data_IF_688577083648
#
_entry.id   IF_688577083648
#
_cell.length_a   1.000
_cell.length_b   1.000
_cell.length_c   1.000
_cell.angle_alpha   90.00
_cell.angle_beta   90.00
_cell.angle_gamma   90.00
#
_symmetry.space_group_name_H-M   'P 1'
#
loop_
_entity.id
_entity.type
_entity.pdbx_description
1 polymer ?
#
# COMPACT_ATOMS: atom_id res chain seq x y z
N UNK A 1 5.47 4.32 23.53
CA UNK A 1 5.34 4.53 21.26
C UNK A 1 5.12 5.70 21.04
N UNK A 2 5.99 6.32 20.20
CA UNK A 2 5.43 7.79 19.72
C UNK A 2 4.09 7.83 18.57
N UNK A 3 3.52 8.78 18.67
CA UNK A 3 1.69 8.86 18.13
C UNK A 3 2.37 8.48 16.06
N UNK A 4 3.48 8.79 15.71
CA UNK A 4 4.00 8.42 14.65
C UNK A 4 4.28 6.86 14.75
N UNK A 5 4.81 6.06 15.40
CA UNK A 5 4.74 4.58 15.99
C UNK A 5 3.40 3.68 16.18
N UNK A 6 2.45 4.41 17.01
CA UNK A 6 1.16 4.02 16.70
C UNK A 6 0.14 4.26 15.52
N UNK A 7 0.56 5.13 14.68
CA UNK A 7 -0.06 5.18 13.58
C UNK A 7 0.31 4.50 12.46
N UNK A 8 1.63 3.87 12.96
CA UNK A 8 2.65 2.87 11.85
C UNK A 8 1.60 1.62 12.49
N UNK A 9 1.67 1.09 13.65
CA UNK A 9 1.41 -0.22 14.26
C UNK A 9 -0.05 -0.60 14.51
N UNK A 10 -0.93 0.33 13.21
CA UNK A 10 -2.07 -0.37 13.48
C UNK A 10 -2.45 -1.45 12.73
N UNK A 11 -3.75 -2.32 12.73
CA UNK A 11 -4.35 -3.13 12.35
C UNK A 11 -5.03 -2.07 10.67
N UNK A 12 -4.91 -2.36 9.56
CA UNK A 12 -5.37 -1.84 8.36
C UNK A 12 -6.00 -3.13 7.64
N UNK A 13 -7.35 -2.95 7.54
CA UNK A 13 -8.41 -3.93 6.84
C UNK A 13 -8.04 -4.46 4.85
N UNK A 14 -7.64 -5.02 4.58
CA UNK A 14 -7.45 -5.15 3.07
C UNK A 14 -8.45 -4.71 1.79
N UNK A 15 -9.78 -4.57 2.40
CA UNK A 15 -10.52 -4.05 2.20
C UNK A 15 -10.72 -2.19 2.28
N UNK A 16 -10.15 -1.90 2.87
CA UNK A 16 -9.66 -0.13 3.06
C UNK A 16 -8.63 0.39 2.39
N UNK A 17 -7.56 -0.87 2.56
CA UNK A 17 -6.34 -0.56 1.43
C UNK A 17 -6.95 -1.10 0.01
N UNK A 18 -7.65 -1.79 -0.40
CA UNK A 18 -7.97 -1.76 -1.79
C UNK A 18 -8.88 -0.51 -2.02
N UNK A 19 -9.79 0.28 -1.29
CA UNK A 19 -10.75 1.21 -1.96
C UNK A 19 -10.12 2.52 -1.66
N UNK A 20 -9.46 2.54 -0.58
CA UNK A 20 -8.09 3.59 -0.89
C UNK A 20 -7.28 3.59 -2.07
N UNK A 21 -6.77 2.52 -2.77
CA UNK A 21 -6.02 2.03 -3.74
C UNK A 21 -6.46 2.75 -4.92
N UNK A 22 -7.88 2.24 -5.27
CA UNK A 22 -8.63 2.24 -6.38
C UNK A 22 -9.07 3.85 -6.35
N UNK A 23 -9.59 4.11 -5.50
CA UNK A 23 -10.59 5.88 -5.18
C UNK A 23 -9.29 6.79 -5.52
N UNK A 24 -8.01 6.29 -5.12
CA UNK A 24 -6.73 7.33 -5.65
C UNK A 24 -5.74 7.02 -6.97
N UNK A 25 -6.47 6.21 -7.48
CA UNK A 25 -5.99 5.91 -8.42
C UNK A 25 -4.06 5.26 -8.27
N UNK A 26 -4.37 4.54 -7.40
CA UNK A 26 -2.76 4.12 -6.91
C UNK A 26 -2.05 5.00 -6.15
N UNK A 27 -2.43 5.95 -5.69
CA UNK A 27 -1.98 7.05 -4.92
C UNK A 27 -1.91 6.71 -3.43
N UNK A 28 -2.53 6.20 -3.12
CA UNK A 28 -2.69 5.29 -1.59
C UNK A 28 -1.65 4.15 -1.50
N UNK A 29 -1.06 3.63 -2.65
CA UNK A 29 -0.11 2.53 -2.54
C UNK A 29 1.24 3.41 -2.53
N UNK A 30 1.49 4.67 -3.01
CA UNK A 30 2.36 5.40 -2.47
C UNK A 30 2.65 5.78 -1.27
N UNK A 31 1.53 6.45 -0.74
CA UNK A 31 1.00 6.80 0.55
C UNK A 31 1.45 5.77 1.84
N UNK A 32 0.87 4.66 1.58
CA UNK A 32 1.76 3.42 2.48
C UNK A 32 2.47 3.10 2.45
N UNK A 33 3.60 2.93 1.47
CA UNK A 33 4.93 3.18 0.73
C UNK A 33 5.72 3.81 1.40
N UNK A 34 5.53 5.19 1.40
CA UNK A 34 5.89 6.36 2.27
C UNK A 34 6.18 6.33 4.20
N UNK A 35 4.91 5.81 4.32
CA UNK A 35 4.48 5.68 5.58
C UNK A 35 5.26 4.75 6.55
N UNK A 36 5.40 3.81 5.78
CA UNK A 36 6.51 2.42 5.84
C UNK A 36 7.95 2.89 5.48
N UNK A 37 8.32 3.36 5.28
CA UNK A 37 9.56 3.88 4.75
C UNK A 37 9.96 5.09 6.35
N UNK A 38 9.20 5.93 6.51
CA UNK A 38 8.93 6.75 8.03
C UNK A 38 9.07 5.70 8.91
N UNK A 39 8.08 4.86 9.42
CA UNK A 39 8.34 3.76 10.51
C UNK A 39 9.76 3.26 10.36
N UNK A 40 10.24 2.97 9.19
CA UNK A 40 11.58 2.38 9.38
C UNK A 40 12.97 3.06 10.21
N UNK A 41 12.77 4.12 9.19
CA UNK A 41 13.49 5.33 9.44
C UNK A 41 13.39 5.67 10.80
N UNK A 42 12.21 6.19 11.75
CA UNK A 42 11.87 5.95 12.92
C UNK A 42 12.43 4.82 13.96
N UNK A 43 12.37 3.78 13.61
CA UNK A 43 12.77 2.62 14.25
C UNK A 43 13.84 1.86 14.10
N UNK A 44 14.86 2.39 12.87
CA UNK A 44 15.96 1.79 12.79
C UNK A 44 17.00 2.86 13.00
N UNK A 45 16.65 4.07 12.85
CA UNK A 45 17.22 5.45 12.81
C UNK A 45 18.27 5.04 11.36
N UNK A 46 17.57 5.03 10.33
CA UNK A 46 18.08 4.74 9.40
C UNK A 46 18.24 6.27 8.53
N UNK A 47 19.71 6.34 7.79
CA UNK A 47 20.26 8.22 7.19
C UNK A 47 19.64 7.45 5.80
N UNK A 48 18.40 7.58 5.56
CA UNK A 48 17.62 7.61 4.59
C UNK A 48 16.07 8.36 4.27
N UNK A 49 15.71 9.26 2.78
CA UNK A 49 14.44 9.90 2.79
C UNK A 49 13.33 8.85 2.56
N UNK A 50 12.06 8.58 3.50
CA UNK A 50 11.27 8.10 3.31
C UNK A 50 10.46 8.90 1.26
N UNK A 51 10.70 9.88 1.42
CA UNK A 51 10.09 10.38 0.26
C UNK A 51 10.58 9.83 -1.15
N UNK A 52 11.89 9.95 -1.31
CA UNK A 52 12.87 9.36 -2.65
C UNK A 52 12.79 7.91 -2.48
N UNK A 53 12.32 7.34 -1.65
CA UNK A 53 12.47 5.88 -1.50
C UNK A 53 11.36 5.68 -2.07
N UNK A 54 9.98 6.06 -1.76
CA UNK A 54 8.78 6.13 -2.34
C UNK A 54 8.30 6.62 -3.58
N UNK A 55 9.12 7.93 -4.25
CA UNK A 55 9.42 7.79 -5.61
C UNK A 55 9.84 7.35 -6.70
N UNK A 56 10.87 6.42 -6.14
CA UNK A 56 11.72 5.66 -6.62
C UNK A 56 11.25 3.86 -6.43
N UNK A 57 9.96 3.48 -5.73
CA UNK A 57 9.18 2.49 -5.65
C UNK A 57 9.69 1.79 -6.14
N UNK A 58 9.53 1.64 -7.36
CA UNK A 58 10.01 0.16 -8.10
C UNK A 58 11.65 -0.23 -8.22
N UNK A 59 12.48 0.56 -7.11
CA UNK A 59 13.83 0.24 -7.33
C UNK A 59 13.85 -0.46 -5.72
N UNK A 60 12.93 0.04 -4.81
CA UNK A 60 13.14 0.28 -3.22
C UNK A 60 12.31 -0.77 -2.82
N UNK A 61 11.29 -1.06 -3.50
CA UNK A 61 9.88 -2.03 -3.23
C UNK A 61 10.47 -3.61 -2.84
N UNK A 62 11.05 -3.77 -3.34
CA UNK A 62 12.24 -5.30 -2.88
C UNK A 62 12.94 -4.80 -1.13
N UNK A 63 13.46 -4.15 -1.36
CA UNK A 63 14.37 -3.39 0.15
C UNK A 63 13.33 -3.48 1.40
N UNK A 64 12.37 -2.95 0.94
CA UNK A 64 10.93 -2.66 1.90
C UNK A 64 10.24 -3.89 2.50
N UNK A 65 9.53 -4.74 1.34
CA UNK A 65 9.39 -6.24 1.51
C UNK A 65 10.40 -7.04 2.41
N UNK A 66 11.57 -6.94 2.28
CA UNK A 66 12.34 -7.60 2.70
C UNK A 66 12.98 -7.30 4.21
N UNK A 67 12.75 -6.23 4.28
CA UNK A 67 12.85 -5.09 5.66
C UNK A 67 11.25 -5.48 6.69
N UNK A 68 10.41 -5.93 5.59
CA UNK A 68 9.25 -6.04 6.76
C UNK A 68 9.48 -7.74 6.64
N UNK A 69 9.96 -8.23 5.85
CA UNK A 69 10.22 -9.77 6.12
C UNK A 69 11.22 -10.19 7.36
N UNK A 70 12.18 -9.59 7.10
CA UNK A 70 13.66 -9.48 8.08
C UNK A 70 12.70 -9.34 9.78
N UNK A 71 11.97 -8.07 9.94
CA UNK A 71 11.60 -8.03 10.91
C UNK A 71 10.56 -9.28 11.45
N UNK A 72 9.38 -9.29 10.95
CA UNK A 72 8.56 -9.98 11.09
C UNK A 72 9.41 -11.76 11.48
N UNK A 73 10.38 -11.69 10.64
CA UNK A 73 10.97 -13.66 10.94
C UNK A 73 11.79 -13.24 12.60
N UNK A 74 12.49 -11.92 12.35
CA UNK A 74 12.81 -11.68 13.78
C UNK A 74 12.07 -11.86 15.15
N UNK A 75 11.20 -11.58 15.05
CA UNK A 75 10.03 -11.65 16.06
C UNK A 75 9.33 -12.97 16.08
N UNK A 76 9.68 -13.98 15.40
CA UNK A 76 9.28 -15.45 15.82
C UNK A 76 8.21 -15.87 14.81
N UNK A 77 7.94 -14.76 13.52
CA UNK A 77 6.62 -14.93 12.40
C UNK A 77 7.18 -15.67 11.11
N UNK A 78 6.06 -16.23 11.09
CA UNK A 78 6.83 -17.05 9.35
C UNK A 78 6.03 -16.00 8.05
N UNK A 79 7.49 -16.13 7.43
CA UNK A 79 6.89 -15.27 6.42
C UNK A 79 6.79 -15.86 4.82
N UNK A 80 6.17 -16.20 3.96
CA UNK A 80 5.57 -17.46 2.71
C UNK A 80 5.50 -16.63 1.56
N UNK A 81 5.51 -15.05 1.65
CA UNK A 81 4.96 -14.18 0.62
C UNK A 81 6.24 -14.03 -0.01
N UNK A 82 5.91 -14.55 -2.08
CA UNK A 82 7.33 -14.26 -2.86
C UNK A 82 7.43 -13.03 -3.23
N UNK A 83 8.50 -12.43 -2.22
CA UNK A 83 8.56 -11.13 -2.59
C UNK A 83 9.23 -10.25 -4.00
N UNK A 84 9.53 -11.16 -4.81
CA UNK A 84 10.37 -11.13 -6.31
C UNK A 84 9.02 -11.52 -7.20
N UNK A 85 7.75 -12.09 -7.17
CA UNK A 85 6.71 -12.36 -7.83
C UNK A 85 6.06 -11.13 -7.45
N UNK A 86 5.65 -10.24 -6.46
CA UNK A 86 4.91 -9.50 -5.94
C UNK A 86 5.14 -7.97 -6.64
N UNK A 87 6.34 -7.79 -6.66
CA UNK A 87 7.08 -6.71 -7.42
C UNK A 87 6.94 -6.84 -8.68
N UNK A 88 7.57 -7.88 -9.71
CA UNK A 88 7.04 -8.13 -10.57
C UNK A 88 5.62 -8.14 -10.73
N UNK A 89 5.03 -8.78 -10.82
CA UNK A 89 3.28 -7.83 -10.56
C UNK A 89 3.07 -6.82 -10.47
N UNK A 90 3.76 -5.73 -9.34
CA UNK A 90 3.46 -4.73 -9.43
C UNK A 90 3.65 -3.88 -10.75
N UNK A 91 4.92 -4.42 -10.68
CA UNK A 91 5.89 -3.32 -11.82
C UNK A 91 5.37 -3.50 -13.25
N UNK A 92 4.59 -4.98 -13.83
CA UNK A 92 3.69 -5.51 -14.98
C UNK A 92 2.59 -4.64 -15.27
N UNK A 93 2.14 -5.15 -14.33
CA UNK A 93 0.50 -4.29 -14.36
C UNK A 93 0.42 -2.31 -14.49
N UNK A 94 1.57 -1.97 -13.98
CA UNK A 94 1.19 -0.41 -13.74
C UNK A 94 2.48 -0.25 -15.52
N UNK A 95 3.09 -0.67 -15.66
CA UNK A 95 3.96 -0.07 -16.79
C UNK A 95 2.89 -0.91 -18.09
N UNK A 96 2.26 -1.77 -17.69
CA UNK A 96 1.94 -2.69 -19.65
C UNK A 96 -0.04 -2.03 -19.93
N UNK A 97 -0.32 -1.60 -18.42
CA UNK A 97 -2.03 -1.63 -18.89
C UNK A 97 -2.48 -0.45 -18.95
N UNK A 98 -1.38 0.78 -18.11
CA UNK A 98 -1.58 2.43 -18.46
C UNK A 98 -1.99 2.59 -20.17
N UNK A 99 -1.41 2.31 -20.54
CA UNK A 99 -1.51 2.68 -22.63
C UNK A 99 -2.08 2.02 -23.32
N UNK A 100 -3.26 1.27 -22.62
CA UNK A 100 -4.27 0.43 -23.75
C UNK A 100 -5.59 0.76 -23.39
N UNK A 101 -6.51 1.15 -23.92
CA UNK A 101 -7.91 1.38 -23.35
C UNK A 101 -8.41 -0.14 -23.90
N UNK A 102 -9.18 -0.66 -23.15
CA UNK A 102 -9.92 -0.15 -21.86
C UNK A 102 -9.23 -0.86 -20.57
N UNK A 103 -7.67 -1.30 -20.66
CA UNK A 103 -7.00 -1.94 -20.07
C UNK A 103 -6.34 -1.68 -18.80
N UNK A 104 -6.29 -0.52 -19.28
CA UNK A 104 -5.60 0.99 -18.08
C UNK A 104 -6.38 0.33 -16.61
N UNK A 105 -8.03 -0.12 -16.52
CA UNK A 105 -8.57 -0.71 -15.43
C UNK A 105 -7.40 -2.02 -14.44
N UNK A 106 -6.82 -2.79 -15.07
CA UNK A 106 -5.89 -3.43 -14.55
C UNK A 106 -5.04 -2.75 -13.96
N UNK A 107 -4.23 -1.69 -14.35
CA UNK A 107 -3.38 -0.66 -13.52
C UNK A 107 -3.88 -0.76 -12.10
N UNK A 108 -5.01 -0.33 -11.62
CA UNK A 108 -5.85 -0.35 -10.64
C UNK A 108 -6.29 -1.55 -9.27
N UNK A 109 -5.73 -2.91 -9.59
CA UNK A 109 -5.30 -4.26 -9.04
C UNK A 109 -3.93 -4.13 -8.52
N UNK A 110 -3.22 -3.33 -8.64
CA UNK A 110 -1.68 -3.24 -8.12
C UNK A 110 -1.07 -3.45 -6.90
N UNK A 111 -2.66 -2.76 -5.74
CA UNK A 111 -2.69 -3.18 -4.77
C UNK A 111 -2.97 -4.29 -4.40
N UNK A 112 -2.81 -5.55 -5.38
CA UNK A 112 -2.67 -6.77 -4.99
C UNK A 112 -1.17 -7.53 -4.36
N UNK A 113 -0.72 -6.91 -5.22
CA UNK A 113 0.88 -6.87 -4.51
C UNK A 113 1.35 -6.66 -3.49
N UNK A 114 0.47 -5.81 -2.54
CA UNK A 114 0.77 -5.77 -1.14
C UNK A 114 -0.07 -6.46 0.24
N UNK A 115 -1.18 -6.99 -0.57
CA UNK A 115 -1.95 -7.85 0.44
C UNK A 115 -1.18 -8.98 0.98
N UNK A 116 -0.59 -9.60 0.76
CA UNK A 116 0.22 -10.97 1.65
C UNK A 116 1.43 -10.17 2.85
N UNK A 117 1.93 -8.96 2.37
CA UNK A 117 2.91 -8.10 3.36
C UNK A 117 1.47 -7.42 4.19
N UNK A 118 0.33 -6.91 3.92
CA UNK A 118 -0.20 -6.24 4.62
C UNK A 118 -1.07 -7.41 5.40
N UNK A 119 -1.61 -8.63 5.23
CA UNK A 119 -1.72 -9.44 5.96
C UNK A 119 -0.74 -9.63 7.13
N UNK A 120 0.12 -10.34 6.81
CA UNK A 120 1.40 -10.51 7.18
C UNK A 120 1.36 -9.58 8.65
N UNK A 121 1.71 -8.48 8.36
CA UNK A 121 1.61 -7.30 9.33
C UNK A 121 0.51 -7.30 9.97
N UNK A 122 -0.40 -7.40 9.85
CA UNK A 122 -1.83 -7.12 10.46
C UNK A 122 -2.02 -8.05 11.45
N UNK A 123 -1.57 -9.04 10.97
CA UNK A 123 -1.03 -10.47 12.23
C UNK A 123 0.23 -10.08 12.89
N UNK A 124 1.26 -9.49 12.84
CA UNK A 124 2.33 -9.13 13.91
C UNK A 124 1.71 -7.93 14.97
N UNK A 125 0.88 -6.51 13.90
CA UNK A 125 0.46 -5.72 15.00
C UNK A 125 -0.70 -5.84 15.93
N UNK A 126 -1.93 -6.86 15.00
CA UNK A 126 -2.91 -7.28 16.43
C UNK A 126 -2.29 -7.92 17.29
N UNK A 127 -1.02 -9.11 17.60
CA UNK A 127 -0.41 -9.91 18.71
C UNK A 127 0.61 -8.28 19.43
N UNK A 128 1.11 -7.71 18.93
CA UNK A 128 2.09 -6.69 19.19
C UNK A 128 1.54 -5.63 19.93
N UNK A 129 0.36 -5.25 19.60
CA UNK A 129 -0.57 -4.10 19.67
C UNK A 129 -2.04 -4.19 19.97
N UNK A 130 -2.81 -5.47 20.54
CA UNK A 130 -3.92 -5.64 20.39
C UNK A 130 -4.53 -4.30 20.98
N UNK A 131 -4.43 -3.17 21.61
CA UNK A 131 -4.82 -2.37 22.38
C UNK A 131 -5.16 -1.11 21.19
N UNK A 132 -4.19 -1.20 20.20
CA UNK A 132 -4.51 -0.54 18.78
C UNK A 132 -5.70 -0.59 18.01
N UNK A 133 -6.71 -0.59 18.18
CA UNK A 133 -7.72 -0.77 17.01
C UNK A 133 -7.71 -0.12 15.68
N UNK A 134 -8.06 -0.87 14.58
CA UNK A 134 -8.31 -0.13 13.79
C UNK A 134 -8.65 1.15 13.44
N UNK A 135 -8.57 2.15 12.72
CA UNK A 135 -9.20 3.27 12.95
C UNK A 135 -10.45 3.16 11.89
N UNK A 136 -11.57 3.61 12.42
CA UNK A 136 -12.85 3.86 11.15
C UNK A 136 -12.66 5.08 10.53
N UNK A 137 -13.36 5.07 9.41
CA UNK A 137 -13.25 6.01 8.35
C UNK A 137 -13.71 6.92 8.92
N UNK A 138 -13.32 7.85 8.62
CA UNK A 138 -13.16 9.51 9.30
C UNK A 138 -13.70 10.53 8.00
N UNK A 139 -15.07 11.50 8.15
CA UNK A 139 -15.59 11.93 7.35
C UNK A 139 -14.76 12.47 6.39
N UNK A 140 -13.93 13.06 6.37
CA UNK A 140 -12.65 13.63 5.52
C UNK A 140 -12.37 12.45 4.50
N UNK A 141 -11.79 11.34 4.70
CA UNK A 141 -12.04 10.45 4.30
C UNK A 141 -13.18 9.40 3.45
N UNK A 142 -14.50 9.26 3.95
CA UNK A 142 -15.15 9.25 3.13
C UNK A 142 -15.55 10.24 1.93
N UNK A 143 -15.70 11.62 2.20
CA UNK A 143 -15.38 12.54 1.35
C UNK A 143 -14.57 12.56 0.08
N UNK A 144 -13.79 11.98 0.23
CA UNK A 144 -11.98 11.69 -0.41
C UNK A 144 -12.45 10.35 -1.43
N UNK A 145 -12.64 9.53 -0.39
CA UNK A 145 -13.34 7.94 -1.27
C UNK A 145 -14.58 8.69 -2.06
N UNK A 146 -15.89 8.98 -1.85
CA UNK A 146 -16.63 9.77 -2.78
C UNK A 146 -16.40 10.16 -3.97
N UNK A 147 -15.54 11.43 -4.03
CA UNK A 147 -14.61 11.92 -5.13
C UNK A 147 -13.98 11.44 -5.83
N UNK A 148 -13.17 10.29 -5.23
CA UNK A 148 -12.33 9.54 -5.94
C UNK A 148 -12.79 8.31 -6.80
N UNK A 149 -14.29 8.01 -6.43
CA UNK A 149 -15.26 6.42 -7.18
C UNK A 149 -15.48 7.51 -7.99
N UNK A 150 -16.26 8.64 -7.96
CA UNK A 150 -16.74 9.86 -8.90
C UNK A 150 -15.86 10.16 -10.31
N UNK A 151 -14.69 10.42 -9.63
CA UNK A 151 -13.67 10.76 -11.06
C UNK A 151 -13.41 9.57 -11.17
N UNK A 152 -13.35 8.28 -10.91
CA UNK A 152 -12.48 6.86 -11.61
C UNK A 152 -14.22 6.80 -12.58
N UNK A 153 -15.31 6.79 -12.16
CA UNK A 153 -16.58 6.77 -13.14
C UNK A 153 -16.20 7.56 -14.11
N UNK A 154 -16.11 9.10 -14.02
CA UNK A 154 -16.15 9.63 -14.94
C UNK A 154 -14.89 9.35 -16.25
N UNK A 155 -13.87 8.63 -15.50
CA UNK A 155 -12.70 8.00 -16.38
C UNK A 155 -12.83 6.96 -17.31
N UNK A 156 -14.07 6.30 -16.40
CA UNK A 156 -14.27 4.81 -16.97
C UNK A 156 -15.38 5.12 -18.06
N UNK A 157 -16.10 5.63 -18.18
CA UNK A 157 -17.51 6.54 -18.61
C UNK A 157 -16.19 7.21 -20.15
N UNK A 158 -15.32 8.30 -19.87
CA UNK A 158 -14.69 8.93 -21.02
C UNK A 158 -13.86 7.66 -21.95
N UNK A 159 -13.65 6.47 -21.11
CA UNK A 159 -12.72 5.91 -22.15
C UNK A 159 -13.68 5.07 -23.23
N UNK A 160 -15.04 4.93 -22.59
CA UNK A 160 -15.72 4.17 -24.15
C UNK A 160 -16.50 5.45 -24.18
N UNK A 161 -16.29 6.36 -24.64
CA UNK A 161 -17.17 7.57 -25.37
C UNK A 161 -16.00 8.00 -26.21
N UNK A 162 -14.40 7.82 -26.34
CA UNK A 162 -13.75 8.25 -27.46
C UNK A 162 -13.21 6.97 -28.20
N UNK A 163 -14.33 5.83 -28.55
CA UNK A 163 -13.94 4.87 -29.23
C UNK A 163 -15.48 4.64 -30.03
#
# INVERSE_FOLDING_TARGET
MTENEQNYSRVLSVWKFALFSVASMGFYELYWNYKSWKYFKEKDNLDVSPFWRTLLMPYFMSSLFDRFSDMLKKEGHHVNYPTAILIIFWIWINTTTIWKEPIWLLAHLSFLSFIPVLNSLNVYWKEKSPELQEKPLTVKEIIFLTAGILVFVLALMSSFSLD
#
